data_IF_104300153121
#
_entry.id   IF_104300153121
#
_cell.length_a   1.000
_cell.length_b   1.000
_cell.length_c   1.000
_cell.angle_alpha   90.00
_cell.angle_beta   90.00
_cell.angle_gamma   90.00
#
_symmetry.space_group_name_H-M   'P 1'
#
loop_
_entity.id
_entity.type
_entity.pdbx_description
1 polymer ?
#
# COMPACT_ATOMS: atom_id res chain seq x y z
N UNK A 1 29.47 -35.56 53.80
CA UNK A 1 31.44 -35.59 53.59
C UNK A 1 31.16 -35.93 51.81
N UNK A 2 31.90 -35.66 51.01
CA UNK A 2 32.20 -35.58 49.55
C UNK A 2 32.29 -37.00 48.62
N UNK A 3 31.78 -36.98 48.10
CA UNK A 3 31.89 -38.13 46.77
C UNK A 3 32.68 -37.58 44.70
N UNK A 4 33.14 -36.95 44.54
CA UNK A 4 33.27 -36.70 42.79
C UNK A 4 33.14 -38.34 42.41
N UNK A 5 32.16 -38.03 41.21
CA UNK A 5 33.43 -38.55 40.11
C UNK A 5 33.04 -37.70 38.58
N UNK A 6 33.86 -36.91 38.47
CA UNK A 6 34.38 -36.44 36.95
C UNK A 6 35.11 -37.63 36.06
N UNK A 7 34.86 -38.18 34.77
CA UNK A 7 35.67 -38.62 33.40
C UNK A 7 33.96 -38.85 32.74
N UNK A 8 34.04 -38.10 31.54
CA UNK A 8 34.89 -38.08 30.39
C UNK A 8 34.42 -38.84 29.54
N UNK A 9 34.41 -38.35 28.07
CA UNK A 9 34.92 -38.88 27.00
C UNK A 9 33.62 -39.66 25.88
N UNK A 10 33.12 -39.80 24.55
CA UNK A 10 33.23 -39.03 23.63
C UNK A 10 32.36 -38.83 22.73
N UNK A 11 31.17 -37.88 22.16
CA UNK A 11 32.02 -37.70 20.30
C UNK A 11 31.46 -38.46 19.56
N UNK A 12 30.35 -37.87 18.79
CA UNK A 12 30.30 -38.18 17.35
C UNK A 12 28.52 -37.50 16.57
N UNK A 13 28.80 -36.07 16.47
CA UNK A 13 28.97 -35.46 15.00
C UNK A 13 28.25 -36.37 13.96
N UNK A 14 26.98 -34.89 13.50
CA UNK A 14 26.88 -34.84 12.03
C UNK A 14 25.53 -35.75 11.30
N UNK A 15 24.82 -35.69 10.89
CA UNK A 15 24.58 -34.80 10.08
C UNK A 15 22.65 -35.25 9.49
N UNK A 16 22.43 -33.98 8.88
CA UNK A 16 21.16 -33.52 7.55
C UNK A 16 19.42 -33.91 8.06
N UNK A 17 18.58 -32.90 8.04
CA UNK A 17 18.19 -32.24 7.26
C UNK A 17 17.72 -30.65 7.37
N UNK A 18 19.14 -29.88 6.22
CA UNK A 18 18.46 -28.35 6.12
C UNK A 18 17.50 -28.15 5.05
N UNK A 19 16.42 -28.14 5.42
CA UNK A 19 15.57 -27.24 4.87
C UNK A 19 14.39 -25.86 5.13
N UNK A 20 15.49 -25.33 6.38
CA UNK A 20 14.56 -24.29 6.52
C UNK A 20 16.38 -23.02 5.66
N UNK A 21 15.91 -22.53 4.84
CA UNK A 21 16.16 -21.46 4.03
C UNK A 21 15.71 -20.00 4.26
N UNK A 22 16.21 -19.78 5.76
CA UNK A 22 16.30 -18.93 6.77
C UNK A 22 17.10 -18.54 6.61
N UNK A 23 18.21 -17.71 5.48
CA UNK A 23 19.70 -17.40 5.52
C UNK A 23 19.98 -16.14 4.26
N UNK A 24 19.61 -14.83 4.51
CA UNK A 24 20.37 -13.72 4.82
C UNK A 24 19.93 -12.54 4.13
N UNK A 25 20.15 -11.62 4.57
CA UNK A 25 19.68 -10.17 4.44
C UNK A 25 18.61 -9.51 3.60
N UNK A 26 17.98 -9.57 4.11
CA UNK A 26 16.81 -8.50 4.05
C UNK A 26 17.97 -6.99 3.95
N UNK A 27 18.59 -6.84 2.93
CA UNK A 27 18.42 -5.43 2.67
C UNK A 27 17.11 -5.09 2.41
N UNK A 28 16.39 -4.15 2.84
CA UNK A 28 15.00 -4.12 2.80
C UNK A 28 14.92 -3.16 2.12
N UNK A 29 14.13 -3.91 0.81
CA UNK A 29 14.65 -3.30 -0.70
C UNK A 29 13.71 -2.20 -0.99
N UNK A 30 13.79 -1.84 -2.19
CA UNK A 30 12.90 -1.06 -2.70
C UNK A 30 11.20 -0.94 -2.34
N UNK A 31 11.14 -2.52 -2.76
CA UNK A 31 9.89 -3.07 -2.40
C UNK A 31 9.41 -2.72 -0.77
N UNK A 32 10.09 -3.22 0.05
CA UNK A 32 9.74 -3.04 1.46
C UNK A 32 9.59 -1.45 2.29
N UNK A 33 10.78 -0.52 1.48
CA UNK A 33 9.96 1.07 2.00
C UNK A 33 9.02 1.35 1.12
N UNK A 34 8.58 0.92 -0.03
CA UNK A 34 7.58 0.98 -0.81
C UNK A 34 6.33 0.59 -0.05
N UNK A 35 6.21 -0.58 0.13
CA UNK A 35 4.68 -1.17 1.16
C UNK A 35 4.94 -0.23 2.74
N UNK A 36 5.90 0.23 3.38
CA UNK A 36 5.74 0.87 4.47
C UNK A 36 5.14 2.14 4.56
N UNK A 37 5.48 3.31 3.03
CA UNK A 37 4.56 4.05 2.66
C UNK A 37 3.30 3.96 2.14
N UNK A 38 3.13 2.91 1.16
CA UNK A 38 1.91 2.87 1.21
C UNK A 38 0.92 2.37 2.08
N UNK A 39 1.32 1.83 3.31
CA UNK A 39 0.72 1.58 4.59
C UNK A 39 0.33 2.46 5.18
N UNK A 40 1.32 3.91 5.02
CA UNK A 40 1.60 5.14 5.89
C UNK A 40 0.24 6.11 5.02
N UNK A 41 0.61 5.79 4.04
CA UNK A 41 -0.39 7.11 3.23
C UNK A 41 -2.00 6.31 3.32
N UNK A 42 -2.20 5.21 3.00
CA UNK A 42 -3.51 4.37 3.33
C UNK A 42 -3.67 3.94 4.54
N UNK A 43 -3.27 4.51 5.84
CA UNK A 43 -3.60 4.36 7.23
C UNK A 43 -4.48 5.30 7.52
N UNK A 44 -5.41 5.10 8.72
CA UNK A 44 -6.04 6.24 8.94
C UNK A 44 -5.73 7.54 10.05
N UNK A 45 -4.05 7.62 10.10
CA UNK A 45 -3.41 8.67 10.30
C UNK A 45 -2.78 9.76 9.19
N UNK A 46 -3.21 9.04 8.16
CA UNK A 46 -2.54 9.83 6.98
C UNK A 46 -3.00 10.81 6.79
N UNK A 47 -1.91 11.73 5.51
CA UNK A 47 -2.44 13.04 5.03
C UNK A 47 -3.68 12.70 4.24
N UNK A 48 -3.59 11.90 3.58
CA UNK A 48 -4.95 11.82 2.14
C UNK A 48 -6.65 11.40 3.55
N UNK A 49 -5.98 10.29 4.03
CA UNK A 49 -7.49 10.24 5.37
C UNK A 49 -7.52 11.43 5.74
N UNK A 50 -7.19 11.97 6.27
CA UNK A 50 -7.43 13.46 6.87
C UNK A 50 -7.64 14.74 6.05
N UNK A 51 -7.66 14.63 4.60
CA UNK A 51 -7.42 15.82 3.82
C UNK A 51 -8.27 17.09 3.78
N UNK A 52 -7.88 17.90 4.40
CA UNK A 52 -9.08 18.99 4.11
C UNK A 52 -8.54 20.23 2.81
N UNK A 53 -9.38 19.82 1.57
CA UNK A 53 -8.95 21.15 1.05
C UNK A 53 -8.14 22.83 0.67
N UNK A 54 -8.82 22.93 2.37
CA UNK A 54 -8.56 24.25 2.81
C UNK A 54 -7.45 24.50 3.40
N UNK A 55 -7.04 23.75 3.55
CA UNK A 55 -5.33 23.01 4.34
C UNK A 55 -4.44 22.64 3.07
N UNK A 56 -3.75 24.39 2.85
CA UNK A 56 -2.59 24.17 1.50
C UNK A 56 -1.65 23.67 2.51
N UNK A 57 -0.97 23.56 3.30
CA UNK A 57 -0.11 23.06 3.74
C UNK A 57 -0.25 20.97 3.82
N UNK A 58 -1.46 20.75 4.32
CA UNK A 58 -1.86 19.29 4.71
C UNK A 58 -1.72 18.68 2.68
N UNK A 59 -2.63 19.52 1.97
CA UNK A 59 -2.98 19.54 0.65
C UNK A 59 -0.84 19.29 -0.18
N UNK A 60 -0.01 20.05 0.00
CA UNK A 60 1.03 19.92 -0.67
C UNK A 60 1.66 18.87 -0.24
N UNK A 61 1.63 18.55 1.52
CA UNK A 61 2.16 17.36 2.04
C UNK A 61 1.49 16.02 1.18
N UNK A 62 0.11 15.86 1.21
CA UNK A 62 -0.44 14.83 0.56
C UNK A 62 0.63 14.47 -0.70
N UNK A 63 0.34 15.45 -1.53
CA UNK A 63 1.02 15.45 -2.93
C UNK A 63 2.40 15.03 -2.79
N UNK A 64 3.45 15.85 -2.20
CA UNK A 64 4.27 15.62 -1.37
C UNK A 64 4.22 13.64 -1.44
N UNK A 65 4.09 13.48 -0.55
CA UNK A 65 3.49 12.12 -0.10
C UNK A 65 3.54 10.93 -1.50
N UNK A 66 2.42 11.43 -2.44
CA UNK A 66 2.00 10.27 -3.42
C UNK A 66 3.65 10.24 -4.47
N UNK A 67 4.03 11.73 -4.81
CA UNK A 67 5.04 11.65 -5.32
C UNK A 67 6.06 11.05 -5.26
N UNK A 68 6.36 11.07 -3.56
CA UNK A 68 7.67 9.84 -3.37
C UNK A 68 7.32 8.41 -3.27
N UNK A 69 5.99 8.17 -3.26
CA UNK A 69 5.75 7.03 -3.23
C UNK A 69 5.57 6.57 -4.76
N UNK A 70 5.12 7.24 -5.78
CA UNK A 70 5.33 7.22 -6.96
C UNK A 70 6.97 6.80 -7.02
N UNK A 71 8.22 7.45 -6.32
CA UNK A 71 9.34 7.72 -6.82
C UNK A 71 10.43 6.23 -6.59
N UNK A 72 9.70 5.75 -5.57
CA UNK A 72 9.66 4.01 -4.86
C UNK A 72 9.24 2.90 -5.40
N UNK A 73 8.42 3.33 -6.20
CA UNK A 73 7.50 1.85 -6.46
C UNK A 73 8.54 1.07 -7.20
N UNK A 74 8.30 -0.15 -7.20
CA UNK A 74 8.88 -1.31 -7.88
C UNK A 74 8.93 -1.39 -9.51
N UNK A 75 9.81 -1.95 -10.36
CA UNK A 75 9.68 -1.85 -11.13
C UNK A 75 7.79 -2.62 -11.93
N UNK A 76 7.92 -3.64 -11.17
CA UNK A 76 6.89 -4.13 -11.43
C UNK A 76 5.50 -3.74 -11.39
N UNK A 77 4.93 -2.25 -10.33
CA UNK A 77 4.27 -1.51 -10.24
C UNK A 77 4.33 -0.14 -10.72
N UNK A 78 5.49 0.18 -10.95
CA UNK A 78 5.92 1.98 -11.42
C UNK A 78 5.06 3.03 -11.80
N UNK A 79 4.36 2.42 -13.06
CA UNK A 79 3.68 2.89 -14.59
C UNK A 79 2.98 3.06 -13.25
N UNK A 80 1.86 1.81 -13.03
CA UNK A 80 0.54 2.42 -12.24
C UNK A 80 0.61 3.19 -11.25
N UNK A 81 1.81 3.32 -10.43
CA UNK A 81 1.71 3.99 -9.09
C UNK A 81 2.00 5.38 -9.54
N UNK A 82 2.52 5.41 -10.42
CA UNK A 82 2.70 6.86 -10.91
C UNK A 82 1.45 7.51 -11.67
N UNK A 83 1.05 6.75 -12.68
CA UNK A 83 -0.49 7.10 -13.21
C UNK A 83 -1.20 7.42 -12.26
N UNK A 84 -1.40 6.33 -10.85
CA UNK A 84 -2.45 7.12 -9.76
C UNK A 84 -1.46 8.48 -8.92
N UNK A 85 -0.79 8.44 -8.91
CA UNK A 85 0.19 9.64 -8.02
C UNK A 85 0.00 10.81 -8.67
N UNK A 86 -0.27 10.73 -9.84
CA UNK A 86 0.42 12.10 -10.81
C UNK A 86 -1.02 12.77 -11.17
N UNK A 87 -2.07 11.56 -11.63
CA UNK A 87 -3.65 12.34 -11.36
C UNK A 87 -3.75 12.63 -9.99
N UNK A 88 -3.82 12.24 -9.27
CA UNK A 88 -3.93 12.64 -7.76
C UNK A 88 -3.17 14.29 -7.72
N UNK A 89 -2.14 14.18 -7.75
CA UNK A 89 -1.40 15.79 -7.77
C UNK A 89 -2.29 16.88 -8.39
N UNK A 90 -2.39 16.14 -9.42
CA UNK A 90 -3.16 17.22 -11.11
C UNK A 90 -4.42 17.50 -10.47
N UNK A 91 -5.05 16.59 -9.85
CA UNK A 91 -6.91 17.11 -8.95
C UNK A 91 -6.29 18.07 -7.42
N UNK A 92 -5.28 17.40 -6.33
CA UNK A 92 -5.15 18.12 -5.88
C UNK A 92 -4.27 19.73 -6.01
N UNK A 93 -3.65 19.95 -6.92
CA UNK A 93 -3.27 21.12 -7.71
C UNK A 93 -4.52 21.52 -7.80
N UNK A 94 -5.32 21.65 -8.90
CA UNK A 94 -6.57 22.03 -9.21
C UNK A 94 -7.29 22.31 -8.39
N UNK A 95 -7.73 21.80 -7.35
CA UNK A 95 -8.52 21.51 -6.92
C UNK A 95 -8.78 23.07 -5.82
N UNK A 96 -7.25 22.79 -5.03
CA UNK A 96 -6.74 24.26 -4.08
C UNK A 96 -6.40 25.54 -4.92
N UNK A 97 -6.37 25.81 -6.38
CA UNK A 97 -6.17 27.13 -6.71
C UNK A 97 -7.27 27.60 -7.49
N UNK A 98 -8.95 26.92 -6.98
CA UNK A 98 -9.70 27.44 -7.49
C UNK A 98 -11.15 27.90 -6.13
N UNK A 99 -11.96 28.59 -6.05
CA UNK A 99 -12.76 29.11 -5.05
C UNK A 99 -13.65 27.18 -4.58
N UNK A 100 -14.03 27.10 -3.40
CA UNK A 100 -14.84 26.37 -3.26
C UNK A 100 -16.13 25.96 -3.81
N UNK A 101 -16.52 27.17 -4.65
CA UNK A 101 -17.56 26.98 -5.46
C UNK A 101 -17.50 26.15 -6.58
N UNK A 102 -16.13 26.50 -7.07
CA UNK A 102 -15.61 25.65 -8.36
C UNK A 102 -15.40 24.32 -8.61
N UNK A 103 -15.03 23.95 -7.30
CA UNK A 103 -14.36 22.65 -7.34
C UNK A 103 -15.22 21.55 -7.64
N UNK A 104 -16.17 21.35 -7.84
CA UNK A 104 -16.94 20.46 -8.35
C UNK A 104 -16.87 20.41 -9.38
N UNK A 105 -17.32 21.59 -10.43
CA UNK A 105 -16.95 21.99 -11.95
C UNK A 105 -15.47 21.47 -12.13
N UNK A 106 -14.89 21.91 -11.42
CA UNK A 106 -13.14 21.42 -12.06
C UNK A 106 -13.14 19.96 -11.92
N UNK A 107 -13.43 19.05 -10.94
CA UNK A 107 -13.26 18.27 -10.60
C UNK A 107 -14.10 17.25 -11.53
N UNK A 108 -15.21 17.46 -12.33
CA UNK A 108 -16.03 16.73 -13.11
C UNK A 108 -15.06 16.54 -14.45
N UNK A 109 -14.25 17.70 -14.76
CA UNK A 109 -12.70 17.84 -15.70
C UNK A 109 -12.22 16.92 -15.71
N UNK A 110 -11.63 15.88 -14.75
CA UNK A 110 -10.69 14.71 -14.70
C UNK A 110 -11.69 13.21 -14.94
N UNK A 111 -12.92 13.12 -14.90
CA UNK A 111 -13.99 12.06 -14.84
C UNK A 111 -13.33 11.34 -15.66
N UNK A 112 -12.60 11.58 -17.23
CA UNK A 112 -12.15 10.40 -17.85
C UNK A 112 -10.56 10.43 -18.32
N UNK A 113 -10.09 11.14 -16.89
CA UNK A 113 -8.35 10.72 -16.71
C UNK A 113 -8.65 9.67 -15.29
N UNK A 114 -9.70 10.11 -14.43
CA UNK A 114 -9.89 9.21 -13.91
C UNK A 114 -10.36 7.55 -13.99
N UNK A 115 -10.99 7.66 -15.03
CA UNK A 115 -12.23 6.13 -15.66
C UNK A 115 -10.53 5.61 -16.09
N UNK A 116 -9.75 6.16 -17.14
CA UNK A 116 -8.37 5.62 -17.37
C UNK A 116 -7.24 5.10 -16.14
N UNK A 117 -7.42 5.69 -14.84
CA UNK A 117 -6.06 5.08 -14.64
C UNK A 117 -7.17 4.00 -13.16
N UNK A 118 -8.24 3.76 -13.61
CA UNK A 118 -9.21 2.44 -12.46
C UNK A 118 -8.23 0.98 -12.61
N UNK A 119 -7.96 0.90 -13.88
CA UNK A 119 -6.97 -0.26 -14.20
C UNK A 119 -5.88 -0.39 -13.19
N UNK A 120 -4.75 0.84 -13.03
CA UNK A 120 -3.72 1.05 -12.47
C UNK A 120 -4.23 1.06 -10.84
N UNK A 121 -5.42 1.48 -10.56
CA UNK A 121 -5.77 1.94 -8.89
C UNK A 121 -5.64 0.53 -8.53
N UNK A 122 -6.63 -0.17 -9.58
CA UNK A 122 -6.42 -1.66 -9.06
C UNK A 122 -5.51 -2.23 -8.79
N UNK A 123 -4.49 -2.32 -9.73
CA UNK A 123 -3.48 -2.98 -9.98
C UNK A 123 -2.32 -2.60 -8.73
N UNK A 124 -2.34 -1.47 -7.75
CA UNK A 124 -2.04 -0.75 -7.06
C UNK A 124 -2.43 -1.35 -5.77
N UNK A 125 -4.02 -1.50 -5.90
CA UNK A 125 -4.75 -2.24 -4.75
C UNK A 125 -4.05 -3.82 -4.62
N UNK A 126 -4.20 -4.60 -5.59
CA UNK A 126 -3.74 -5.78 -5.85
C UNK A 126 -2.55 -6.01 -5.24
N UNK A 127 -1.58 -5.06 -5.43
CA UNK A 127 -0.16 -5.08 -5.17
C UNK A 127 -0.14 -5.09 -3.59
N UNK A 128 -0.90 -3.69 -3.43
CA UNK A 128 -0.61 -4.03 -1.42
C UNK A 128 -1.32 -4.88 -0.93
N UNK A 129 -1.70 -5.65 -1.31
CA UNK A 129 -2.56 -7.08 -0.79
C UNK A 129 -1.71 -8.13 -0.29
N UNK A 130 -0.98 -8.03 -2.27
CA UNK A 130 -0.42 -9.60 -2.05
C UNK A 130 0.75 -9.50 -1.70
N UNK A 131 1.42 -8.41 -1.96
CA UNK A 131 2.80 -8.27 -1.61
C UNK A 131 3.29 -7.41 -0.37
N UNK A 132 2.67 -6.27 -0.12
CA UNK A 132 2.33 -6.04 1.08
C UNK A 132 1.76 -6.06 2.21
N UNK A 133 0.61 -7.36 2.29
CA UNK A 133 0.01 -7.79 3.17
C UNK A 133 -0.87 -6.37 3.95
N UNK A 134 -1.19 -5.52 2.75
CA UNK A 134 -2.55 -4.60 3.02
C UNK A 134 -3.97 -5.24 3.13
N UNK A 135 -4.52 -4.73 3.87
CA UNK A 135 -6.54 -5.13 3.76
C UNK A 135 -7.40 -3.75 3.26
N UNK A 136 -7.65 -3.63 1.93
CA UNK A 136 -7.95 -2.07 1.82
C UNK A 136 -9.74 -2.76 1.23
N UNK A 137 -10.31 -1.69 1.88
CA UNK A 137 -11.81 -1.94 1.62
C UNK A 137 -12.03 -1.48 0.08
N UNK A 138 -12.02 -2.31 -1.07
CA UNK A 138 -12.05 -1.78 -2.23
C UNK A 138 -13.46 -1.36 -2.66
N UNK A 139 -13.16 -0.10 -2.93
CA UNK A 139 -14.53 0.24 -3.66
C UNK A 139 -14.98 -0.34 -4.85
N UNK A 140 -13.86 -1.76 -6.02
CA UNK A 140 -14.48 -2.22 -6.89
C UNK A 140 -15.10 -3.35 -6.78
N UNK A 141 -14.88 -3.50 -5.74
CA UNK A 141 -15.86 -4.87 -5.45
C UNK A 141 -17.17 -4.42 -4.94
N UNK A 142 -18.28 -5.42 -5.46
CA UNK A 142 -19.74 -5.19 -5.39
C UNK A 142 -19.87 -5.99 -3.93
N UNK A 143 -20.22 -5.31 -3.10
CA UNK A 143 -20.81 -6.33 -1.73
C UNK A 143 -21.33 -7.92 -2.05
N UNK A 144 -20.92 -9.14 -1.77
CA UNK A 144 -21.79 -9.96 -2.08
C UNK A 144 -22.36 -9.94 -1.04
N UNK A 145 -23.08 -9.25 -0.90
CA UNK A 145 -24.80 -9.82 0.30
C UNK A 145 -25.55 -10.49 -0.75
N UNK A 146 -25.33 -12.24 0.03
CA UNK A 146 -26.47 -12.50 -0.45
C UNK A 146 -27.80 -12.56 0.11
N UNK A 147 -28.53 -11.65 -1.58
CA UNK A 147 -30.17 -11.52 -1.31
C UNK A 147 -30.43 -12.80 -1.07
N UNK A 148 -31.38 -13.15 -0.06
CA UNK A 148 -32.02 -14.14 0.69
C UNK A 148 -33.11 -14.19 -0.68
N UNK A 149 -33.04 -16.00 -1.17
CA UNK A 149 -33.40 -16.46 -2.13
C UNK A 149 -35.41 -16.38 -1.98
N UNK A 150 -35.86 -15.07 -2.22
CA UNK A 150 -37.65 -15.81 -1.62
C UNK A 150 -37.85 -17.23 -2.55
N UNK A 151 -38.24 -18.00 -1.61
CA UNK A 151 -38.47 -19.07 -2.31
C UNK A 151 -40.29 -18.88 -2.52
N UNK A 152 -40.45 -18.71 -3.95
CA UNK A 152 -41.71 -18.93 -4.20
C UNK A 152 -42.58 -20.11 -3.82
N UNK A 153 -42.94 -20.65 -3.35
CA UNK A 153 -44.27 -21.76 -2.96
C UNK A 153 -45.37 -21.23 -3.81
#
# INVERSE_FOLDING_TARGET
>A
MKSQKLSTFVAFILLLALSTSCSNDISEGPASDFCNKLQILAGPDSALTNLTLDNSQLVNQTIADLLELASEAPSSISKETQAVAFLYEDILSKIVSVSPSQRTTELRKFQAELDEVTTSARALELYGETECGLNFISPFETSNTTVPQANED
#
